data_IF_646986466874
#
_entry.id   IF_646986466874
#
_cell.length_a   1.000
_cell.length_b   1.000
_cell.length_c   1.000
_cell.angle_alpha   90.00
_cell.angle_beta   90.00
_cell.angle_gamma   90.00
#
_symmetry.space_group_name_H-M   'P 1'
#
loop_
_entity.id
_entity.type
_entity.pdbx_description
1 polymer ?
#
# COMPACT_ATOMS: atom_id res chain seq x y z
N UNK A 1 5.22 -3.65 11.52
CA UNK A 1 4.01 -3.28 11.75
C UNK A 1 3.85 -1.44 12.14
N UNK A 2 4.71 -0.70 13.00
CA UNK A 2 3.90 0.52 13.84
C UNK A 2 4.20 1.22 12.38
N UNK A 3 5.41 1.38 11.09
CA UNK A 3 5.19 2.21 9.93
C UNK A 3 3.72 2.33 9.06
N UNK A 4 3.72 1.06 9.18
CA UNK A 4 1.96 1.14 8.11
C UNK A 4 1.00 2.15 8.59
N UNK A 5 0.81 1.79 9.76
CA UNK A 5 -0.63 2.48 10.48
C UNK A 5 -0.85 4.02 10.28
N UNK A 6 0.46 4.77 10.42
CA UNK A 6 0.83 5.85 10.52
C UNK A 6 0.41 6.68 8.63
N UNK A 7 -0.01 5.80 7.63
CA UNK A 7 0.11 6.33 6.42
C UNK A 7 -1.83 6.18 6.27
N UNK A 8 -2.21 5.15 7.30
CA UNK A 8 -3.66 4.80 7.48
C UNK A 8 -4.52 5.82 7.74
N UNK A 9 -5.70 5.90 7.36
CA UNK A 9 -6.90 7.08 8.82
C UNK A 9 -7.54 5.90 9.45
N UNK A 10 -7.73 6.18 10.31
CA UNK A 10 -8.23 5.33 11.55
C UNK A 10 -9.01 4.67 10.97
N UNK A 11 -10.41 4.89 9.89
CA UNK A 11 -11.32 3.65 9.50
C UNK A 11 -10.29 2.98 8.19
N UNK A 12 -8.93 3.00 7.73
CA UNK A 12 -8.71 1.56 6.65
C UNK A 12 -7.67 1.29 8.30
N UNK A 13 -7.37 1.23 9.45
CA UNK A 13 -6.67 0.40 10.37
C UNK A 13 -7.62 0.22 11.12
N UNK A 14 -9.04 0.36 10.85
CA UNK A 14 -9.77 -0.76 11.67
C UNK A 14 -10.34 -1.89 10.87
N UNK A 15 -10.62 -1.44 9.23
CA UNK A 15 -10.81 -2.36 8.12
C UNK A 15 -9.69 -3.67 8.29
N UNK A 16 -8.00 -3.16 8.54
CA UNK A 16 -7.05 -4.21 8.82
C UNK A 16 -7.59 -4.87 10.22
N UNK A 17 -7.68 -3.99 10.92
CA UNK A 17 -8.04 -5.36 12.19
C UNK A 17 -9.06 -5.72 12.25
N UNK A 18 -10.23 -5.75 11.53
CA UNK A 18 -11.27 -6.67 11.40
C UNK A 18 -10.51 -7.85 10.37
N UNK A 19 -10.19 -7.22 9.35
CA UNK A 19 -9.53 -8.38 8.36
C UNK A 19 -8.68 -9.58 9.15
N UNK A 20 -7.73 -9.50 9.96
CA UNK A 20 -7.07 -10.13 10.54
C UNK A 20 -7.93 -10.24 11.34
N UNK A 21 -8.81 -10.16 12.46
CA UNK A 21 -9.55 -10.60 13.14
C UNK A 21 -10.50 -12.40 12.37
N UNK A 22 -10.77 -11.29 11.33
CA UNK A 22 -12.03 -12.44 10.52
C UNK A 22 -10.88 -13.60 10.17
N UNK A 23 -9.72 -13.31 9.43
CA UNK A 23 -8.94 -14.55 9.25
C UNK A 23 -8.55 -15.53 10.16
N UNK A 24 -8.10 -14.88 11.23
CA UNK A 24 -7.97 -15.71 12.84
C UNK A 24 -8.73 -16.76 12.77
N UNK A 25 -10.24 -16.21 13.20
CA UNK A 25 -10.90 -17.22 13.54
C UNK A 25 -11.60 -17.96 12.91
N UNK A 26 -11.17 -18.01 11.98
CA UNK A 26 -11.72 -19.36 10.96
C UNK A 26 -13.10 -20.22 11.00
N UNK A 27 -13.71 -19.17 11.83
CA UNK A 27 -14.83 -19.55 11.99
C UNK A 27 -16.28 -18.45 11.94
N UNK A 28 -17.55 -18.78 12.13
CA UNK A 28 -18.54 -17.84 12.03
C UNK A 28 -18.31 -17.05 13.22
N UNK A 29 -18.33 -15.67 12.94
CA UNK A 29 -17.80 -14.37 14.03
C UNK A 29 -19.62 -14.36 14.30
N UNK A 30 -19.80 -13.82 15.83
CA UNK A 30 -21.02 -13.17 15.98
C UNK A 30 -20.92 -11.53 15.75
N UNK A 31 -21.74 -10.78 15.07
CA UNK A 31 -21.88 -9.80 15.00
C UNK A 31 -21.56 -8.75 16.04
N UNK A 32 -22.51 -9.29 17.51
CA UNK A 32 -22.13 -9.00 18.92
C UNK A 32 -21.01 -8.79 19.36
N UNK A 33 -20.34 -10.03 18.93
CA UNK A 33 -19.17 -9.89 19.09
C UNK A 33 -18.30 -8.94 18.29
N UNK A 34 -18.04 -8.57 17.39
CA UNK A 34 -17.49 -7.18 16.31
C UNK A 34 -17.77 -6.45 17.31
N UNK A 35 -18.84 -5.75 17.14
CA UNK A 35 -20.00 -4.41 17.85
C UNK A 35 -18.79 -4.32 19.40
N UNK A 36 -19.16 -5.09 19.92
CA UNK A 36 -18.33 -5.83 21.27
C UNK A 36 -16.96 -4.64 21.33
N UNK A 37 -16.39 -5.89 20.69
CA UNK A 37 -14.53 -5.92 20.64
C UNK A 37 -13.90 -4.62 19.91
N UNK A 38 -14.94 -3.85 18.91
CA UNK A 38 -14.56 -2.51 18.44
C UNK A 38 -15.29 -0.97 18.81
N UNK A 39 -16.34 -1.40 19.83
CA UNK A 39 -17.12 -0.73 20.16
C UNK A 39 -17.65 -0.03 19.42
N UNK A 40 -18.65 -0.57 17.96
CA UNK A 40 -18.91 -0.16 17.05
C UNK A 40 -20.53 0.25 17.28
N UNK A 41 -20.88 1.61 16.56
CA UNK A 41 -22.44 1.41 16.09
C UNK A 41 -23.00 0.22 15.04
N UNK A 42 -23.98 0.07 14.96
CA UNK A 42 -24.51 -0.64 13.86
C UNK A 42 -24.02 0.29 12.28
N UNK A 43 -24.29 1.19 12.36
CA UNK A 43 -24.17 1.48 11.33
C UNK A 43 -21.96 1.81 10.99
N UNK A 44 -21.31 1.70 11.68
CA UNK A 44 -19.56 1.91 11.57
C UNK A 44 -19.46 0.40 10.99
N UNK A 45 -19.97 -0.71 11.22
CA UNK A 45 -19.48 -2.03 11.16
C UNK A 45 -19.99 -2.41 9.70
N UNK A 46 -21.09 -1.95 9.44
CA UNK A 46 -22.02 -2.44 8.10
C UNK A 46 -20.91 -1.24 7.36
N UNK A 47 -20.57 -0.12 7.03
CA UNK A 47 -20.08 0.50 6.25
C UNK A 47 -18.29 -0.13 6.42
N UNK A 48 -18.09 -0.79 7.35
CA UNK A 48 -16.42 -0.99 7.39
C UNK A 48 -16.58 -2.87 6.67
N UNK A 49 -18.20 -3.25 6.55
CA UNK A 49 -18.47 -4.85 6.02
C UNK A 49 -18.69 -4.50 4.43
N UNK A 50 -18.93 -3.34 3.66
CA UNK A 50 -19.43 -2.58 2.37
C UNK A 50 -18.08 -2.39 2.35
N UNK A 51 -17.15 -1.65 2.91
CA UNK A 51 -15.74 -1.64 2.33
C UNK A 51 -14.41 -2.75 2.29
N UNK A 52 -15.05 -4.05 2.91
CA UNK A 52 -14.57 -4.90 3.16
C UNK A 52 -14.53 -6.19 1.94
N UNK A 53 -15.86 -6.14 1.40
CA UNK A 53 -16.48 -6.49 0.23
C UNK A 53 -16.04 -6.01 -1.07
N UNK A 54 -15.98 -4.70 -1.14
CA UNK A 54 -15.16 -3.72 -2.22
C UNK A 54 -14.28 -4.09 -2.27
N UNK A 55 -13.25 -4.41 -1.29
CA UNK A 55 -11.67 -4.68 -0.97
C UNK A 55 -11.40 -6.33 -1.60
N UNK A 56 -12.43 -6.98 -1.19
CA UNK A 56 -12.57 -8.45 -1.86
C UNK A 56 -12.69 -8.46 -3.29
N UNK A 57 -13.18 -8.05 -3.80
CA UNK A 57 -14.10 -8.12 -4.85
C UNK A 57 -12.67 -7.04 -5.75
N UNK A 58 -11.99 -6.15 -5.69
CA UNK A 58 -10.72 -5.95 -6.23
C UNK A 58 -9.30 -6.59 -5.98
N UNK A 59 -9.46 -7.39 -4.72
CA UNK A 59 -8.32 -8.21 -4.74
C UNK A 59 -8.40 -9.75 -5.69
N UNK A 60 -9.52 -9.83 -5.58
CA UNK A 60 -9.82 -11.70 -6.15
C UNK A 60 -9.65 -11.02 -8.14
N UNK A 61 -9.98 -9.97 -8.11
CA UNK A 61 -10.02 -9.76 -9.62
C UNK A 61 -7.94 -9.38 -10.02
N UNK A 62 -7.99 -8.97 -9.35
CA UNK A 62 -6.07 -8.56 -9.66
C UNK A 62 -5.25 -9.62 -9.19
N UNK A 63 -5.59 -10.78 -8.42
CA UNK A 63 -4.74 -11.43 -7.88
C UNK A 63 -5.25 -12.93 -8.06
N UNK A 64 -6.15 -13.07 -8.88
CA UNK A 64 -7.15 -14.13 -9.63
C UNK A 64 -7.10 -15.04 -8.18
N UNK A 65 -7.80 -14.63 -7.46
CA UNK A 65 -8.32 -15.47 -5.92
C UNK A 65 -9.21 -15.37 -5.95
N UNK A 66 -10.02 -16.61 -5.09
CA UNK A 66 -11.15 -16.56 -4.57
C UNK A 66 -11.27 -16.48 -3.04
N UNK A 67 -11.37 -14.63 -2.38
CA UNK A 67 -12.11 -14.46 -1.39
C UNK A 67 -13.59 -14.12 -1.39
N UNK A 68 -13.83 -14.33 -0.08
CA UNK A 68 -15.39 -14.09 -0.03
C UNK A 68 -16.08 -13.87 1.74
N UNK A 69 -16.95 -12.74 1.47
CA UNK A 69 -18.03 -12.95 2.79
C UNK A 69 -19.03 -13.27 2.94
N UNK A 70 -19.20 -14.28 3.73
CA UNK A 70 -20.45 -14.71 3.80
C UNK A 70 -21.37 -13.68 5.38
N UNK A 71 -22.45 -12.92 5.09
CA UNK A 71 -22.79 -11.95 6.01
C UNK A 71 -24.61 -12.54 5.97
N UNK A 72 -24.84 -13.02 6.98
CA UNK A 72 -25.94 -13.75 7.57
C UNK A 72 -26.99 -12.49 8.40
N UNK A 73 -26.59 -11.00 8.85
CA UNK A 73 -26.52 -10.53 9.36
C UNK A 73 -26.63 -10.79 11.37
N UNK A 74 -26.90 -11.75 11.26
CA UNK A 74 -26.21 -12.26 12.64
C UNK A 74 -24.96 -12.78 12.63
N UNK A 75 -24.06 -13.28 11.87
CA UNK A 75 -22.71 -13.84 11.82
C UNK A 75 -22.23 -13.22 10.56
N UNK A 76 -20.81 -13.30 10.53
CA UNK A 76 -19.77 -13.44 9.48
C UNK A 76 -18.64 -14.15 9.44
N UNK A 77 -18.67 -14.55 8.35
CA UNK A 77 -17.12 -15.51 7.97
C UNK A 77 -16.71 -15.06 6.98
N UNK A 78 -15.09 -15.18 6.81
CA UNK A 78 -14.14 -15.08 6.02
C UNK A 78 -13.94 -16.30 5.23
N UNK A 79 -14.04 -16.33 3.95
CA UNK A 79 -13.65 -18.06 3.73
C UNK A 79 -12.88 -17.62 2.54
N UNK A 80 -11.57 -18.02 2.30
CA UNK A 80 -10.56 -17.96 1.22
C UNK A 80 -9.75 -19.37 1.05
N UNK A 81 -9.35 -19.35 -0.05
CA UNK A 81 -8.80 -21.07 0.03
C UNK A 81 -7.39 -20.95 0.81
N UNK A 82 -6.74 -22.18 1.49
CA UNK A 82 -6.13 -22.18 2.33
C UNK A 82 -4.88 -22.25 2.10
N UNK A 83 -4.54 -21.57 0.61
CA UNK A 83 -3.22 -20.83 0.71
C UNK A 83 -3.23 -19.10 0.23
N UNK A 84 -4.17 -18.50 0.36
CA UNK A 84 -3.94 -17.40 0.13
C UNK A 84 -3.76 -16.47 1.48
N UNK A 85 -2.79 -15.63 1.47
CA UNK A 85 -1.98 -15.01 2.61
C UNK A 85 -2.94 -14.07 2.71
N UNK A 86 -3.06 -13.66 4.32
CA UNK A 86 -3.92 -12.12 5.12
C UNK A 86 -3.01 -11.06 4.29
N UNK A 87 -1.62 -11.41 3.51
CA UNK A 87 -0.94 -10.13 3.14
C UNK A 87 -1.59 -9.57 2.24
N UNK A 88 -2.07 -10.73 0.77
CA UNK A 88 -2.62 -9.66 0.04
C UNK A 88 -3.75 -8.36 0.40
N UNK A 89 -4.46 -9.25 0.83
CA UNK A 89 -5.58 -7.89 1.79
C UNK A 89 -5.03 -6.90 2.23
N UNK A 90 -4.36 -6.85 3.44
CA UNK A 90 -3.46 -5.79 4.11
C UNK A 90 -2.52 -4.76 2.92
N UNK A 91 -1.86 -5.79 1.90
CA UNK A 91 -1.29 -4.79 1.00
C UNK A 91 -2.61 -4.03 0.02
N UNK A 92 -3.40 -4.32 -0.40
CA UNK A 92 -4.27 -3.97 -1.32
C UNK A 92 -5.28 -2.72 -0.25
N UNK A 93 -5.45 -2.86 1.26
CA UNK A 93 -5.63 -1.80 2.17
C UNK A 93 -4.96 -0.70 1.71
N UNK A 94 -3.50 -0.72 2.15
CA UNK A 94 -2.56 0.09 1.74
C UNK A 94 -2.26 0.76 0.93
N UNK A 95 -2.29 0.10 -0.68
CA UNK A 95 -2.27 0.77 -1.85
C UNK A 95 -3.81 1.49 -2.37
N UNK A 96 -4.84 0.91 -1.80
CA UNK A 96 -6.19 1.69 -1.62
C UNK A 96 -6.41 2.92 -1.12
N UNK A 97 -5.04 3.20 -0.10
CA UNK A 97 -4.99 4.65 0.69
C UNK A 97 -4.66 5.41 -0.12
N UNK A 98 -5.22 6.74 0.10
CA UNK A 98 -5.04 7.96 -0.71
C UNK A 98 -3.73 8.45 -0.44
N UNK A 99 -3.15 8.36 0.72
CA UNK A 99 -1.88 8.86 1.27
C UNK A 99 -0.45 7.65 0.23
N UNK A 100 -0.77 6.80 0.48
CA UNK A 100 -0.07 5.42 -0.55
C UNK A 100 0.13 6.15 -2.32
N UNK A 101 -1.76 6.72 -2.92
CA UNK A 101 -1.75 7.13 -4.28
C UNK A 101 -1.01 8.67 -4.05
N UNK A 102 -1.01 9.03 -3.49
CA UNK A 102 -0.35 10.64 -3.31
C UNK A 102 1.36 10.21 -3.28
N UNK A 103 1.58 9.56 -2.60
CA UNK A 103 3.32 9.38 -2.44
C UNK A 103 3.64 8.30 -3.57
N UNK A 104 2.99 7.12 -4.91
CA UNK A 104 3.19 6.84 -5.80
C UNK A 104 3.24 8.04 -6.97
N UNK A 105 2.54 8.77 -7.00
CA UNK A 105 2.02 9.61 -8.09
C UNK A 105 3.44 11.01 -7.89
N UNK A 106 3.64 11.11 -6.68
CA UNK A 106 4.96 11.89 -6.65
C UNK A 106 6.20 11.26 -7.15
N UNK A 107 6.51 10.13 -6.69
CA UNK A 107 7.43 9.16 -7.16
C UNK A 107 7.46 9.31 -8.74
N UNK A 108 5.90 8.54 -9.36
CA UNK A 108 6.29 9.18 -11.03
C UNK A 108 6.35 9.96 -11.33
N UNK A 109 6.43 11.07 -10.62
CA UNK A 109 5.86 12.26 -11.61
C UNK A 109 4.77 12.85 -12.13
N UNK A 110 3.65 11.45 -11.46
CA UNK A 110 2.31 12.33 -12.45
C UNK A 110 1.68 13.28 -11.36
N UNK A 111 2.12 13.65 -9.91
CA UNK A 111 1.27 14.85 -9.17
C UNK A 111 1.13 16.23 -9.84
N UNK A 112 -0.22 16.87 -10.57
CA UNK A 112 0.53 17.99 -11.32
C UNK A 112 0.04 18.94 -10.30
N UNK A 113 -1.77 19.05 -9.83
CA UNK A 113 -1.96 19.62 -8.30
C UNK A 113 -3.15 19.21 -7.93
N UNK A 114 -3.12 20.17 -6.62
CA UNK A 114 -4.17 19.83 -5.68
C UNK A 114 -5.68 19.44 -6.40
N UNK A 115 -5.52 20.57 -7.12
CA UNK A 115 -7.29 20.04 -7.72
C UNK A 115 -7.25 19.52 -8.45
N UNK A 116 -6.22 18.52 -9.47
CA UNK A 116 -6.07 17.62 -10.28
C UNK A 116 -6.53 16.33 -9.38
N UNK A 117 -5.40 16.30 -8.34
CA UNK A 117 -6.06 15.13 -7.40
C UNK A 117 -7.34 14.69 -6.34
N UNK A 118 -7.56 15.82 -6.24
CA UNK A 118 -8.90 16.08 -6.01
C UNK A 118 -10.10 15.40 -6.84
N UNK A 119 -10.31 16.00 -8.12
CA UNK A 119 -10.99 15.56 -9.06
C UNK A 119 -10.63 14.24 -9.29
N UNK A 120 -9.38 13.53 -9.74
CA UNK A 120 -9.09 12.19 -9.93
C UNK A 120 -9.98 11.45 -8.64
N UNK A 121 -9.93 11.50 -7.71
CA UNK A 121 -9.93 10.77 -6.31
C UNK A 121 -11.86 10.94 -5.77
N UNK A 122 -12.22 11.73 -6.55
CA UNK A 122 -13.46 12.24 -5.37
C UNK A 122 -13.84 12.99 -4.61
N UNK A 123 -12.11 13.50 -4.62
CA UNK A 123 -12.33 13.80 -2.71
C UNK A 123 -12.27 16.10 -2.43
N UNK A 124 -13.04 16.25 -1.34
CA UNK A 124 -12.57 17.62 -1.20
C UNK A 124 -11.22 17.84 -1.00
N UNK A 125 -10.59 19.32 -0.93
CA UNK A 125 -9.48 20.13 -0.52
C UNK A 125 -8.98 19.70 0.87
N UNK A 126 -10.19 19.99 2.03
CA UNK A 126 -9.59 19.59 3.28
C UNK A 126 -9.44 18.08 3.18
N UNK A 127 -9.80 16.81 3.05
CA UNK A 127 -9.11 15.64 2.81
C UNK A 127 -8.26 15.66 2.45
N UNK A 128 -8.03 16.20 1.35
CA UNK A 128 -6.06 16.28 0.38
C UNK A 128 -5.40 17.35 1.28
N UNK A 129 -6.08 17.91 1.84
CA UNK A 129 -4.93 18.53 3.20
C UNK A 129 -4.65 17.68 4.23
N UNK A 130 -5.64 16.65 4.52
CA UNK A 130 -5.29 15.93 5.61
C UNK A 130 -4.60 14.47 5.34
N UNK A 131 -4.63 14.47 3.71
CA UNK A 131 -3.73 13.33 3.17
C UNK A 131 -2.09 13.72 2.71
N UNK A 132 -2.10 15.16 2.44
CA UNK A 132 -0.64 15.58 2.22
C UNK A 132 0.29 16.04 4.05
N UNK A 133 -0.96 15.98 4.82
CA UNK A 133 -0.30 16.43 6.34
C UNK A 133 0.30 14.89 6.79
N UNK A 134 -0.47 13.96 6.16
CA UNK A 134 -0.39 12.40 7.02
C UNK A 134 1.27 11.92 5.98
N UNK A 135 0.98 12.28 4.90
CA UNK A 135 2.08 11.87 4.27
C UNK A 135 3.37 12.63 4.66
N UNK A 136 3.06 14.35 4.55
CA UNK A 136 4.07 14.58 5.55
C UNK A 136 5.07 14.18 6.74
N UNK A 137 3.83 13.98 7.22
CA UNK A 137 4.56 13.40 8.84
C UNK A 137 5.36 11.67 8.89
N UNK A 138 4.95 10.84 7.56
CA UNK A 138 5.60 10.09 7.60
C UNK A 138 7.09 10.35 7.19
N UNK A 139 6.61 11.11 5.65
CA UNK A 139 8.39 11.57 5.34
C UNK A 139 9.25 12.37 6.49
N UNK A 140 8.66 12.75 7.40
CA UNK A 140 9.37 13.87 8.58
C UNK A 140 10.28 12.75 9.43
N UNK A 141 9.78 11.07 9.62
CA UNK A 141 10.62 10.00 10.07
C UNK A 141 11.55 9.75 9.12
N UNK A 142 12.28 10.34 7.92
CA UNK A 142 12.76 9.90 7.00
C UNK A 142 13.91 11.05 6.46
N UNK A 143 14.31 12.01 7.10
CA UNK A 143 14.47 13.56 7.29
C UNK A 143 13.62 13.90 5.62
N UNK A 144 12.75 13.54 5.49
CA UNK A 144 11.98 14.29 3.79
C UNK A 144 10.95 15.27 4.74
N UNK A 145 10.64 16.27 3.25
CA UNK A 145 9.02 17.26 4.02
C UNK A 145 8.51 17.22 2.67
N UNK A 146 7.22 17.14 2.31
CA UNK A 146 6.52 17.67 1.41
C UNK A 146 6.57 19.29 1.44
N UNK A 147 6.80 19.70 -0.12
CA UNK A 147 6.52 21.02 -0.36
C UNK A 147 6.05 21.11 -2.02
N UNK A 148 4.97 20.57 -2.20
CA UNK A 148 3.98 21.15 -3.34
C UNK A 148 4.03 22.38 -4.28
N UNK A 149 4.60 23.36 -3.40
CA UNK A 149 4.86 24.30 -4.63
C UNK A 149 6.46 24.30 -5.48
N UNK A 150 7.12 23.20 -4.85
CA UNK A 150 8.34 23.29 -5.61
C UNK A 150 8.10 21.99 -6.63
N UNK A 151 9.30 22.16 -7.82
CA UNK A 151 9.40 21.29 -8.81
C UNK A 151 9.69 19.67 -8.28
N UNK A 152 10.61 19.59 -7.13
CA UNK A 152 10.94 18.49 -6.59
C UNK A 152 10.14 18.58 -5.08
N UNK A 153 8.60 17.78 -5.18
CA UNK A 153 7.54 18.23 -4.37
C UNK A 153 8.02 17.00 -2.76
N UNK A 154 8.74 16.39 -2.76
CA UNK A 154 9.71 15.53 -1.87
C UNK A 154 10.76 16.26 -1.63
N UNK A 155 11.07 16.99 -0.76
CA UNK A 155 12.71 17.60 -0.04
C UNK A 155 13.21 16.82 1.08
N UNK A 156 14.38 16.68 0.95
CA UNK A 156 15.15 16.21 1.57
C UNK A 156 16.95 15.68 0.63
N UNK A 157 17.47 14.84 1.75
CA UNK A 157 18.71 13.84 0.95
C UNK A 157 18.09 12.54 -0.31
N UNK A 158 18.87 12.13 -1.41
CA UNK A 158 18.40 11.17 -1.89
C UNK A 158 18.33 9.85 -1.32
N UNK A 159 19.38 9.93 -0.44
CA UNK A 159 19.08 8.58 0.26
C UNK A 159 18.34 7.70 1.27
N UNK A 160 17.83 9.27 1.91
CA UNK A 160 16.51 9.10 2.69
C UNK A 160 15.05 9.23 1.64
N UNK A 161 14.62 9.71 0.84
CA UNK A 161 13.79 9.95 -0.26
C UNK A 161 14.04 8.36 -0.58
N UNK A 162 14.96 7.95 -0.97
CA UNK A 162 14.81 6.13 -1.44
C UNK A 162 15.06 5.12 -0.36
N UNK A 163 15.03 5.56 0.84
CA UNK A 163 14.62 4.64 1.85
C UNK A 163 13.10 4.79 2.83
N UNK A 164 12.37 5.84 2.09
CA UNK A 164 11.22 5.88 2.28
C UNK A 164 10.19 5.25 1.68
N UNK A 165 10.48 5.19 0.05
CA UNK A 165 9.64 4.67 -1.16
C UNK A 165 10.16 3.29 -0.67
N UNK A 166 11.32 2.23 -0.93
CA UNK A 166 11.43 1.63 -0.06
C UNK A 166 10.75 0.55 0.87
N UNK A 167 10.48 1.39 2.07
CA UNK A 167 9.47 1.43 3.12
C UNK A 167 8.65 1.04 2.88
N UNK A 168 7.89 1.99 1.96
CA UNK A 168 6.21 2.49 1.75
C UNK A 168 5.49 0.89 0.78
N UNK A 169 6.68 0.68 -0.36
CA UNK A 169 6.78 -0.24 -1.29
C UNK A 169 6.71 -1.59 -0.91
N UNK A 170 7.81 -2.00 -0.06
CA UNK A 170 8.33 -3.05 0.20
C UNK A 170 6.80 -3.34 1.21
N UNK A 171 6.53 -2.19 2.28
CA UNK A 171 5.19 -2.63 3.06
C UNK A 171 3.93 -2.82 2.25
N UNK A 172 3.58 -2.01 1.04
CA UNK A 172 2.16 -2.49 0.58
C UNK A 172 2.28 -3.69 -1.10
N UNK A 173 3.31 -4.49 -0.99
CA UNK A 173 3.47 -5.50 -2.03
C UNK A 173 3.48 -5.20 -3.55
N UNK A 174 4.26 -3.46 -3.57
CA UNK A 174 3.76 -2.93 -4.76
C UNK A 174 4.91 -3.33 -5.42
N UNK A 175 4.76 -3.99 -6.99
CA UNK A 175 6.18 -3.94 -8.08
C UNK A 175 6.12 -2.52 -8.71
N UNK A 176 7.67 -2.01 -8.81
CA UNK A 176 7.76 -0.85 -9.27
C UNK A 176 8.19 -1.19 -11.00
N UNK A 177 8.42 -2.31 -11.03
CA UNK A 177 8.87 -3.48 -12.43
C UNK A 177 7.78 -2.61 -13.44
N UNK A 178 6.74 -2.48 -13.35
CA UNK A 178 5.77 -2.21 -14.40
C UNK A 178 5.88 -0.45 -14.73
N UNK A 179 6.55 0.45 -14.56
CA UNK A 179 6.71 1.63 -14.54
C UNK A 179 8.39 2.14 -14.51
N UNK A 180 9.17 0.61 -15.01
CA UNK A 180 10.56 0.92 -15.67
C UNK A 180 9.93 1.17 -17.55
N UNK A 181 11.03 1.57 -18.03
CA UNK A 181 11.49 1.53 -19.36
C UNK A 181 11.20 0.21 -19.76
N UNK A 182 11.00 -0.89 -20.95
CA UNK A 182 11.40 -1.76 -21.23
C UNK A 182 12.44 -2.76 -21.16
N UNK A 183 13.50 -1.13 -21.81
CA UNK A 183 14.96 -1.38 -21.83
C UNK A 183 15.31 -1.88 -20.26
N UNK A 184 14.85 -1.39 -19.15
CA UNK A 184 15.45 -1.59 -18.06
C UNK A 184 14.53 -2.52 -17.16
N UNK A 185 13.17 -2.99 -17.56
CA UNK A 185 13.12 -4.09 -17.34
C UNK A 185 13.67 -5.29 -17.71
N UNK A 186 14.54 -5.11 -19.04
CA UNK A 186 15.05 -6.83 -19.28
C UNK A 186 16.69 -6.42 -18.41
N UNK A 187 16.88 -5.58 -18.34
CA UNK A 187 18.23 -5.25 -18.00
C UNK A 187 18.33 -6.05 -16.64
N UNK A 188 17.04 -5.00 -15.50
CA UNK A 188 17.16 -6.06 -13.94
C UNK A 188 16.54 -7.06 -14.41
N UNK A 189 15.78 -7.54 -15.07
CA UNK A 189 15.52 -9.34 -15.38
C UNK A 189 16.88 -10.18 -15.47
N UNK A 190 17.55 -9.80 -16.22
CA UNK A 190 18.85 -10.58 -16.61
C UNK A 190 19.75 -10.33 -15.08
N UNK A 191 20.12 -8.98 -14.29
CA UNK A 191 20.44 -8.87 -13.40
C UNK A 191 20.03 -10.16 -12.23
N UNK A 192 18.82 -9.78 -12.08
CA UNK A 192 18.49 -10.78 -11.39
C UNK A 192 18.45 -12.07 -11.38
N UNK A 193 18.50 -12.70 -12.56
CA UNK A 193 18.63 -14.13 -13.15
C UNK A 193 20.39 -14.23 -12.48
N UNK A 194 21.20 -13.34 -13.11
CA UNK A 194 22.41 -13.75 -12.96
C UNK A 194 22.56 -14.31 -11.16
N UNK A 195 21.84 -12.93 -10.26
CA UNK A 195 22.05 -13.25 -8.93
C UNK A 195 21.61 -14.42 -8.27
N UNK A 196 20.01 -15.04 -8.76
CA UNK A 196 19.66 -16.35 -8.21
C UNK A 196 20.29 -17.12 -8.93
N UNK A 197 21.36 -17.19 -9.90
CA UNK A 197 22.06 -18.19 -10.40
C UNK A 197 23.50 -18.25 -9.59
N UNK A 198 24.03 -17.43 -9.37
CA UNK A 198 25.08 -17.12 -8.44
C UNK A 198 25.10 -17.31 -7.10
N UNK A 199 23.50 -16.97 -6.26
CA UNK A 199 23.66 -17.07 -4.58
C UNK A 199 22.56 -17.83 -4.46
N UNK A 200 22.61 -19.10 -4.72
CA UNK A 200 21.07 -19.71 -4.35
C UNK A 200 20.40 -20.02 -3.11
N UNK A 201 21.02 -19.27 -2.36
CA UNK A 201 20.55 -19.06 -0.71
C UNK A 201 19.97 -17.62 -0.47
N UNK A 202 19.64 -16.83 -1.97
CA UNK A 202 19.21 -15.93 -1.79
C UNK A 202 17.92 -16.58 -1.67
N UNK A 203 16.60 -15.92 -0.61
CA UNK A 203 15.31 -15.99 -0.79
C UNK A 203 14.41 -15.41 -1.68
N UNK A 204 13.21 -15.95 -2.11
CA UNK A 204 12.28 -14.67 -2.62
C UNK A 204 11.80 -13.79 -1.85
N UNK A 205 11.35 -13.56 -0.68
CA UNK A 205 11.88 -12.08 0.08
C UNK A 205 13.29 -10.91 -0.56
N UNK A 206 14.44 -12.07 -0.43
CA UNK A 206 15.83 -11.01 -0.81
C UNK A 206 15.56 -10.69 -1.96
N UNK A 207 15.04 -11.63 -3.41
CA UNK A 207 15.07 -11.07 -4.62
C UNK A 207 13.81 -9.55 -4.74
N UNK A 208 12.87 -9.97 -3.89
CA UNK A 208 11.94 -8.68 -3.76
C UNK A 208 12.39 -8.08 -3.86
N UNK A 209 13.15 -7.47 -2.50
CA UNK A 209 14.17 -6.04 -2.19
C UNK A 209 14.82 -5.81 -3.05
N UNK A 210 15.48 -6.83 -3.38
CA UNK A 210 16.48 -6.17 -4.43
C UNK A 210 16.07 -5.92 -5.68
N UNK A 211 14.40 -6.39 -6.17
CA UNK A 211 13.99 -5.89 -7.37
C UNK A 211 13.68 -4.22 -6.94
N UNK A 212 13.54 -4.10 -6.05
CA UNK A 212 12.82 -3.11 -5.61
C UNK A 212 13.74 -1.86 -5.27
N UNK A 213 14.87 -1.92 -4.62
CA UNK A 213 15.39 -1.60 -4.47
C UNK A 213 16.21 -0.69 -5.70
N UNK A 214 16.48 -1.57 -6.49
CA UNK A 214 16.52 -1.58 -8.32
C UNK A 214 15.90 -0.98 -8.68
N UNK A 215 14.83 -1.02 -9.20
CA UNK A 215 13.42 -0.02 -9.70
C UNK A 215 13.19 1.51 -8.96
N UNK A 216 13.34 1.61 -7.76
CA UNK A 216 13.45 2.86 -7.30
C UNK A 216 14.94 3.09 -7.61
N UNK A 217 15.98 3.00 -7.64
CA UNK A 217 17.40 3.39 -8.41
C UNK A 217 17.07 3.82 -9.53
N UNK A 218 16.66 3.06 -10.34
CA UNK A 218 16.47 3.49 -12.22
C UNK A 218 15.52 4.25 -12.15
N UNK A 219 14.33 4.55 -11.27
CA UNK A 219 13.35 5.60 -11.63
C UNK A 219 14.05 6.91 -11.22
N UNK A 220 14.75 7.19 -10.05
CA UNK A 220 15.38 7.74 -9.42
C UNK A 220 16.62 8.77 -10.30
N UNK A 221 17.58 7.71 -11.01
CA UNK A 221 18.11 7.89 -12.08
C UNK A 221 17.91 8.74 -13.29
N UNK A 222 16.78 8.09 -13.71
CA UNK A 222 15.75 8.81 -14.64
C UNK A 222 15.93 10.06 -14.81
N UNK A 223 15.57 10.38 -13.37
CA UNK A 223 14.87 11.21 -13.17
C UNK A 223 15.98 12.38 -12.95
N UNK A 224 17.02 12.45 -13.17
CA UNK A 224 18.15 12.90 -12.87
C UNK A 224 18.99 12.99 -11.81
N UNK A 225 18.69 12.02 -10.61
CA UNK A 225 19.16 11.78 -8.93
C UNK A 225 20.34 10.82 -8.84
N UNK A 226 21.31 11.01 -8.58
CA UNK A 226 22.11 10.38 -7.88
C UNK A 226 22.48 10.69 -6.35
N UNK A 227 23.02 8.91 -6.12
CA UNK A 227 23.51 9.39 -4.32
C UNK A 227 24.77 9.82 -4.43
N UNK A 228 24.99 10.93 -4.06
CA UNK A 228 26.63 11.82 -4.23
C UNK A 228 27.02 11.27 -2.54
#
# INVERSE_FOLDING_TARGET
MVIMYNLLTKQEIQLLSLIEYLYDSKEKVPMQVLRRKYEFSHYNINNLLNQLTLLISRVNTHENVHIRIINNQQSIELVADENIPIELMKEAVVRGSLTYMLALDLLLKRYTSAKDFCEEHFINFSIFKQVSDRLNNHLARFNCYLNLKRREKICGNEKDFRSFFYSLFFISGTSLVPFLSKTNQAQLQNFIEIIKNRYPYFTYTDLRKLKLIMSIGLLRYQSGFTIT
#
